data_IF_440624443192
#
_entry.id   IF_440624443192
#
_cell.length_a   1.000
_cell.length_b   1.000
_cell.length_c   1.000
_cell.angle_alpha   90.00
_cell.angle_beta   90.00
_cell.angle_gamma   90.00
#
_symmetry.space_group_name_H-M   'P 1'
#
loop_
_entity.id
_entity.type
_entity.pdbx_description
1 polymer ?
#
# COMPACT_ATOMS: atom_id res chain seq x y z
N UNK A 1 38.90 -4.79 73.48
CA UNK A 1 39.74 -5.76 72.50
C UNK A 1 38.64 -5.71 71.30
N UNK A 2 38.91 -4.97 70.26
CA UNK A 2 38.16 -5.13 68.92
C UNK A 2 38.41 -6.20 68.42
N UNK A 3 37.81 -7.81 67.76
CA UNK A 3 37.43 -8.58 67.72
C UNK A 3 37.87 -8.30 65.98
N UNK A 4 39.00 -8.84 65.71
CA UNK A 4 39.34 -8.67 64.09
C UNK A 4 38.21 -9.13 63.41
N UNK A 5 37.95 -7.64 62.37
CA UNK A 5 36.23 -8.07 61.42
C UNK A 5 37.02 -9.09 60.39
N UNK A 6 36.57 -10.68 60.41
CA UNK A 6 36.44 -11.27 59.12
C UNK A 6 35.92 -10.65 58.16
N UNK A 7 37.05 -9.95 57.11
CA UNK A 7 36.39 -8.79 56.49
C UNK A 7 36.40 -9.49 54.52
N UNK A 8 36.06 -10.71 54.65
CA UNK A 8 36.18 -11.38 53.55
C UNK A 8 34.79 -12.25 53.20
N UNK A 9 34.03 -11.87 52.83
CA UNK A 9 32.56 -12.79 52.21
C UNK A 9 32.68 -13.81 51.90
N UNK A 10 31.59 -14.77 52.54
CA UNK A 10 31.55 -16.00 51.59
C UNK A 10 32.09 -16.45 49.75
N UNK A 11 31.18 -15.11 49.50
CA UNK A 11 31.39 -14.99 48.14
C UNK A 11 32.89 -15.15 47.31
N UNK A 12 33.50 -14.49 48.25
CA UNK A 12 34.65 -14.68 47.96
C UNK A 12 36.13 -15.72 48.05
N UNK A 13 35.37 -16.58 49.28
CA UNK A 13 35.97 -17.61 49.61
C UNK A 13 35.08 -18.87 48.56
N UNK A 14 33.82 -18.94 48.17
CA UNK A 14 33.51 -19.58 46.93
C UNK A 14 34.22 -19.69 45.52
N UNK A 15 34.36 -18.05 45.73
CA UNK A 15 35.21 -18.02 43.79
C UNK A 15 36.67 -18.54 44.07
N UNK A 16 37.19 -18.10 45.15
CA UNK A 16 38.75 -18.91 45.20
C UNK A 16 38.67 -20.16 45.33
N UNK A 17 38.12 -20.73 46.07
CA UNK A 17 37.72 -22.12 46.13
C UNK A 17 36.95 -23.14 44.94
N UNK A 18 36.13 -22.22 44.35
CA UNK A 18 36.01 -23.13 42.72
C UNK A 18 37.24 -22.80 41.57
N UNK A 19 37.92 -21.85 41.80
CA UNK A 19 39.29 -21.61 40.92
C UNK A 19 40.20 -22.99 40.91
N UNK A 20 40.29 -22.71 42.41
CA UNK A 20 41.47 -23.55 43.06
C UNK A 20 40.67 -25.17 42.52
N UNK A 21 39.44 -25.61 42.87
CA UNK A 21 38.80 -26.55 42.64
C UNK A 21 39.21 -27.04 40.81
N UNK A 22 38.82 -26.12 39.73
CA UNK A 22 39.50 -26.01 38.94
C UNK A 22 40.94 -26.66 38.46
N UNK A 23 41.93 -25.99 39.50
CA UNK A 23 43.26 -26.01 38.95
C UNK A 23 43.49 -27.65 39.45
N UNK A 24 42.84 -27.92 40.45
CA UNK A 24 43.11 -29.25 40.86
C UNK A 24 42.32 -30.61 40.23
N UNK A 25 41.87 -30.22 38.95
CA UNK A 25 41.02 -31.21 38.58
C UNK A 25 39.63 -31.52 38.84
N UNK A 26 38.94 -30.99 39.38
CA UNK A 26 37.60 -31.11 40.46
C UNK A 26 37.76 -31.99 41.36
N UNK A 27 39.40 -32.33 41.32
CA UNK A 27 39.91 -32.47 43.41
C UNK A 27 39.10 -32.07 43.88
N UNK A 28 38.40 -32.48 45.20
CA UNK A 28 37.96 -31.70 46.44
C UNK A 28 38.38 -31.45 47.81
N UNK A 29 39.49 -33.20 47.67
CA UNK A 29 40.47 -33.16 49.20
C UNK A 29 41.68 -31.80 48.38
N UNK A 30 41.92 -31.38 48.05
CA UNK A 30 43.00 -30.59 47.24
C UNK A 30 43.03 -29.09 47.70
N UNK A 31 41.47 -29.05 47.80
CA UNK A 31 40.95 -27.53 47.96
C UNK A 31 40.96 -27.03 49.86
N UNK A 32 41.95 -27.13 50.13
CA UNK A 32 41.98 -26.65 52.24
C UNK A 32 42.29 -25.40 52.53
N UNK A 33 41.59 -24.86 53.45
CA UNK A 33 41.25 -23.51 54.13
C UNK A 33 42.76 -22.86 53.91
N UNK A 34 43.81 -23.14 54.00
CA UNK A 34 45.19 -22.99 53.57
C UNK A 34 45.78 -22.31 52.76
N UNK A 35 44.93 -23.17 51.49
CA UNK A 35 45.10 -22.97 50.06
C UNK A 35 44.28 -21.84 49.52
N UNK A 36 43.08 -21.59 50.34
CA UNK A 36 42.44 -20.32 49.96
C UNK A 36 42.59 -19.73 50.78
N UNK A 37 43.30 -19.30 51.97
CA UNK A 37 43.62 -17.90 52.81
C UNK A 37 44.73 -17.60 51.76
N UNK A 38 45.88 -18.66 51.25
CA UNK A 38 47.01 -17.63 50.73
C UNK A 38 46.53 -17.41 49.22
N UNK A 39 45.30 -18.29 48.82
CA UNK A 39 45.25 -17.34 47.33
C UNK A 39 44.17 -15.76 47.43
N UNK A 40 43.89 -15.93 49.06
CA UNK A 40 42.94 -15.02 49.00
C UNK A 40 44.03 -13.79 49.59
N UNK A 41 45.39 -13.98 49.72
CA UNK A 41 46.23 -12.85 50.10
C UNK A 41 46.81 -12.92 51.57
N UNK A 42 46.16 -13.82 52.61
CA UNK A 42 46.09 -14.40 53.70
C UNK A 42 47.91 -14.81 53.70
N UNK A 43 48.46 -15.25 55.22
CA UNK A 43 49.66 -16.08 55.20
C UNK A 43 49.35 -17.40 55.78
N UNK A 44 48.14 -17.74 56.46
CA UNK A 44 47.51 -18.52 56.70
C UNK A 44 46.19 -18.32 57.09
N UNK A 45 45.29 -19.32 56.75
CA UNK A 45 43.77 -19.79 57.54
C UNK A 45 43.55 -19.21 58.63
N UNK A 46 42.15 -18.63 58.74
CA UNK A 46 42.02 -18.27 60.01
C UNK A 46 40.65 -19.48 60.94
N UNK A 47 39.69 -19.36 61.78
CA UNK A 47 38.47 -20.10 62.26
C UNK A 47 37.87 -20.10 61.21
N UNK A 48 36.96 -18.83 60.82
CA UNK A 48 36.68 -17.94 59.86
C UNK A 48 36.60 -18.89 58.03
N UNK A 49 37.84 -18.40 57.89
CA UNK A 49 37.83 -18.92 56.66
C UNK A 49 38.19 -20.56 56.55
N UNK A 50 38.24 -21.52 57.66
CA UNK A 50 38.23 -22.91 57.76
C UNK A 50 36.46 -23.22 57.69
N UNK A 51 36.08 -22.48 58.26
CA UNK A 51 33.96 -22.62 58.42
C UNK A 51 33.98 -22.35 57.18
N UNK A 52 34.17 -21.19 56.05
CA UNK A 52 33.29 -21.03 55.47
C UNK A 52 34.32 -21.83 53.91
N UNK A 53 35.04 -22.57 54.46
CA UNK A 53 35.84 -23.33 53.03
C UNK A 53 34.69 -25.02 53.28
N UNK A 54 34.91 -25.21 54.56
CA UNK A 54 34.07 -26.56 55.01
C UNK A 54 32.37 -26.41 54.78
N UNK A 55 32.09 -25.05 54.79
CA UNK A 55 30.44 -24.94 54.19
C UNK A 55 30.44 -25.84 52.57
N UNK A 56 31.39 -24.76 52.10
CA UNK A 56 31.57 -24.39 50.98
C UNK A 56 31.84 -26.53 50.33
N UNK A 57 32.79 -26.68 50.60
CA UNK A 57 32.82 -28.32 50.49
C UNK A 57 31.63 -29.17 50.46
N UNK A 58 30.70 -29.28 52.12
CA UNK A 58 29.65 -29.71 51.91
C UNK A 58 28.64 -29.79 50.84
N UNK A 59 28.44 -28.25 50.21
CA UNK A 59 28.06 -28.07 49.21
C UNK A 59 28.44 -28.45 47.65
N UNK A 60 29.18 -28.97 47.46
CA UNK A 60 30.32 -29.66 46.45
C UNK A 60 29.75 -30.94 46.67
N UNK A 61 29.78 -31.35 47.74
CA UNK A 61 29.23 -32.73 48.06
C UNK A 61 27.95 -32.98 47.97
N UNK A 62 27.10 -32.48 48.10
CA UNK A 62 25.34 -32.61 47.39
C UNK A 62 25.74 -32.00 46.14
N UNK A 63 26.06 -31.72 45.60
CA UNK A 63 26.54 -31.06 44.28
C UNK A 63 26.94 -32.57 43.33
N UNK A 64 27.41 -33.34 44.00
CA UNK A 64 28.22 -34.58 43.52
C UNK A 64 29.54 -34.46 43.15
N UNK A 65 30.03 -33.21 43.16
CA UNK A 65 31.31 -32.99 42.88
C UNK A 65 32.46 -33.78 43.26
N UNK A 66 32.46 -34.39 44.31
CA UNK A 66 32.97 -35.52 45.40
C UNK A 66 32.98 -36.77 43.90
N UNK A 67 32.03 -36.91 43.80
CA UNK A 67 31.64 -38.45 43.10
C UNK A 67 32.26 -38.41 41.59
N UNK A 68 32.65 -37.23 41.17
CA UNK A 68 33.25 -36.86 39.18
C UNK A 68 34.35 -37.96 39.40
N UNK A 69 35.33 -38.45 40.43
CA UNK A 69 36.41 -38.91 40.28
C UNK A 69 36.26 -41.04 39.97
N UNK A 70 34.72 -40.92 41.02
CA UNK A 70 34.17 -42.30 40.48
C UNK A 70 33.25 -42.54 39.81
N UNK A 71 33.39 -41.69 38.84
CA UNK A 71 32.67 -41.41 37.47
C UNK A 71 33.42 -42.46 36.61
N UNK A 72 32.95 -43.82 35.38
CA UNK A 72 33.16 -44.54 34.66
C UNK A 72 34.19 -43.46 33.99
N UNK A 73 35.48 -44.13 33.64
CA UNK A 73 36.35 -43.62 32.24
C UNK A 73 35.64 -43.71 30.64
N UNK A 74 35.42 -42.73 30.60
CA UNK A 74 34.62 -42.20 28.98
C UNK A 74 33.78 -42.05 29.02
N UNK A 75 33.03 -41.89 29.97
CA UNK A 75 31.36 -41.45 30.32
C UNK A 75 31.49 -39.71 29.93
N UNK A 76 32.77 -38.78 30.40
CA UNK A 76 32.73 -37.64 29.95
C UNK A 76 32.79 -37.53 28.80
N UNK A 77 33.66 -38.10 27.77
CA UNK A 77 33.75 -38.03 26.16
C UNK A 77 32.43 -38.28 25.70
N UNK A 78 32.02 -39.30 26.32
CA UNK A 78 30.82 -40.16 25.44
C UNK A 78 29.41 -39.00 25.84
N UNK A 79 29.16 -38.54 26.76
CA UNK A 79 28.25 -37.18 27.25
C UNK A 79 28.36 -35.79 26.48
N UNK A 80 29.47 -35.96 26.14
CA UNK A 80 30.31 -34.90 25.87
C UNK A 80 29.44 -34.93 24.11
N UNK A 81 30.04 -35.57 23.44
CA UNK A 81 29.90 -36.40 21.98
C UNK A 81 28.18 -36.17 21.50
N UNK A 82 27.66 -37.20 22.94
CA UNK A 82 25.80 -37.14 22.60
C UNK A 82 25.75 -35.32 22.48
N UNK A 83 25.74 -35.23 23.58
CA UNK A 83 25.26 -33.66 23.95
C UNK A 83 25.58 -32.74 22.53
N UNK A 84 26.72 -32.75 22.03
CA UNK A 84 27.22 -31.96 21.09
C UNK A 84 26.28 -32.69 19.41
N UNK A 85 26.36 -33.97 19.36
CA UNK A 85 25.49 -34.35 17.99
C UNK A 85 23.98 -33.70 18.73
N UNK A 86 23.60 -33.59 19.86
CA UNK A 86 21.89 -33.66 19.77
C UNK A 86 21.41 -32.19 20.12
N UNK A 87 22.50 -30.97 20.27
CA UNK A 87 22.22 -30.15 20.17
C UNK A 87 22.94 -29.49 18.16
N UNK A 88 23.36 -30.16 18.03
CA UNK A 88 23.88 -29.68 16.58
C UNK A 88 22.24 -30.14 15.62
N UNK A 89 22.26 -31.46 16.13
CA UNK A 89 20.69 -31.38 14.95
C UNK A 89 19.78 -30.43 15.45
N UNK A 90 19.42 -30.00 16.86
CA UNK A 90 18.59 -29.16 16.68
C UNK A 90 18.55 -27.48 16.33
N UNK A 91 19.64 -27.39 16.56
CA UNK A 91 20.22 -26.35 15.59
C UNK A 91 20.31 -26.28 14.76
N UNK A 92 20.54 -27.48 13.93
CA UNK A 92 20.15 -28.00 11.82
C UNK A 92 18.78 -27.71 11.72
N UNK A 93 17.53 -28.15 13.06
CA UNK A 93 15.95 -28.47 12.59
C UNK A 93 15.56 -27.13 12.72
N UNK A 94 16.44 -26.03 13.89
CA UNK A 94 16.12 -24.96 13.82
C UNK A 94 16.34 -23.92 12.40
N UNK A 95 17.30 -24.05 12.18
CA UNK A 95 17.98 -23.68 10.83
C UNK A 95 17.22 -23.42 9.70
N UNK A 96 16.63 -24.78 9.65
CA UNK A 96 15.63 -25.21 8.11
C UNK A 96 14.44 -25.06 8.23
N UNK A 97 14.18 -24.78 9.31
CA UNK A 97 12.38 -24.68 9.27
C UNK A 97 12.74 -22.88 9.45
N UNK A 98 13.57 -22.30 9.82
CA UNK A 98 13.21 -20.86 9.63
C UNK A 98 13.44 -20.60 8.39
N UNK A 99 14.70 -20.96 7.84
CA UNK A 99 14.84 -20.70 6.50
C UNK A 99 13.52 -21.17 5.54
N UNK A 100 13.08 -21.93 6.03
CA UNK A 100 11.81 -22.47 4.91
C UNK A 100 10.77 -21.73 4.92
N UNK A 101 10.30 -21.04 6.49
CA UNK A 101 9.57 -20.21 6.53
C UNK A 101 9.90 -18.97 6.13
N UNK A 102 11.18 -18.18 5.85
CA UNK A 102 11.57 -17.02 5.53
C UNK A 102 11.44 -17.31 3.66
N UNK A 103 11.78 -18.13 3.17
CA UNK A 103 11.69 -18.85 1.65
C UNK A 103 9.91 -18.54 1.04
N UNK A 104 9.62 -19.59 2.20
CA UNK A 104 8.04 -19.04 2.18
C UNK A 104 7.69 -17.90 1.61
N UNK A 105 8.22 -17.02 2.68
CA UNK A 105 7.68 -15.77 2.53
C UNK A 105 7.76 -14.23 1.13
N UNK A 106 9.00 -14.84 1.01
CA UNK A 106 9.96 -14.29 0.30
C UNK A 106 9.07 -14.36 -1.06
N UNK A 107 8.60 -15.80 -0.85
CA UNK A 107 8.02 -16.70 -2.77
C UNK A 107 6.72 -15.82 -2.79
N UNK A 108 6.05 -15.75 -1.58
CA UNK A 108 4.60 -14.93 -1.52
C UNK A 108 4.74 -13.57 -1.91
N UNK A 109 5.57 -12.87 -1.21
CA UNK A 109 5.96 -10.91 -1.58
C UNK A 109 5.94 -10.98 -3.25
N UNK A 110 6.80 -12.24 -3.42
CA UNK A 110 7.07 -11.99 -5.29
C UNK A 110 6.27 -11.88 -6.04
N UNK A 111 5.53 -13.32 -5.69
CA UNK A 111 4.30 -13.56 -6.24
C UNK A 111 3.38 -12.30 -5.92
N UNK A 112 2.72 -11.27 -4.93
CA UNK A 112 2.58 -10.46 -5.12
C UNK A 112 3.13 -9.02 -6.27
N UNK A 113 4.45 -9.08 -5.61
CA UNK A 113 5.01 -7.85 -6.08
C UNK A 113 4.95 -7.85 -8.05
N UNK A 114 4.99 -9.23 -7.88
CA UNK A 114 4.33 -9.87 -10.40
C UNK A 114 3.03 -8.53 -10.39
N UNK A 115 2.07 -9.84 -9.44
CA UNK A 115 0.24 -9.20 -9.67
C UNK A 115 0.21 -8.01 -9.36
N UNK A 116 0.77 -6.92 -8.70
CA UNK A 116 0.56 -5.85 -8.16
C UNK A 116 1.53 -5.04 -10.05
N UNK A 117 2.73 -5.25 -10.55
CA UNK A 117 3.03 -5.11 -11.49
C UNK A 117 2.51 -4.93 -12.65
N UNK A 118 1.95 -6.23 -12.88
CA UNK A 118 0.48 -6.63 -14.08
C UNK A 118 -0.35 -5.70 -14.06
N UNK A 119 -1.19 -5.44 -12.57
CA UNK A 119 -2.28 -4.51 -12.74
C UNK A 119 -2.10 -2.76 -12.86
N UNK A 120 -0.75 -2.46 -12.12
CA UNK A 120 -0.46 -1.51 -12.50
C UNK A 120 0.07 -1.00 -14.26
N UNK A 121 0.56 -2.01 -14.57
CA UNK A 121 0.77 -1.74 -15.96
C UNK A 121 -0.45 -1.83 -16.73
N UNK A 122 -1.40 -2.16 -16.80
CA UNK A 122 -2.72 -2.50 -16.96
C UNK A 122 -3.26 -1.23 -16.74
N UNK A 123 -3.44 -0.75 -15.61
CA UNK A 123 -4.27 0.53 -15.27
C UNK A 123 -3.11 1.78 -16.29
N UNK A 124 -2.00 1.93 -16.52
CA UNK A 124 -1.34 2.75 -16.96
C UNK A 124 -1.49 3.08 -18.38
N UNK A 125 -2.35 1.44 -18.73
CA UNK A 125 -2.79 1.21 -20.58
C UNK A 125 -4.31 2.08 -20.66
N UNK A 126 -4.46 1.30 -19.37
CA UNK A 126 -6.47 2.00 -19.55
C UNK A 126 -6.03 3.62 -19.33
N UNK A 127 -5.38 4.10 -18.05
CA UNK A 127 -5.34 5.85 -18.64
C UNK A 127 -4.87 6.70 -19.86
N UNK A 128 -3.71 5.98 -19.92
CA UNK A 128 -3.55 6.78 -21.23
C UNK A 128 -4.15 6.23 -22.81
N UNK A 129 -5.01 5.08 -22.66
CA UNK A 129 -6.36 5.29 -23.41
C UNK A 129 -7.36 6.47 -23.35
N UNK A 130 -8.00 6.51 -21.68
CA UNK A 130 -8.68 7.24 -21.54
C UNK A 130 -8.11 9.32 -21.64
N UNK A 131 -6.68 9.27 -22.14
CA UNK A 131 -6.37 10.26 -22.34
C UNK A 131 -6.14 10.60 -23.71
N UNK A 132 -6.28 9.93 -24.12
CA UNK A 132 -6.05 9.94 -26.05
C UNK A 132 -7.71 9.90 -26.60
N UNK A 133 -8.43 9.32 -25.64
CA UNK A 133 -10.15 9.39 -25.75
C UNK A 133 -10.30 10.82 -25.64
N UNK A 134 -10.11 11.84 -24.37
CA UNK A 134 -10.20 13.11 -24.23
C UNK A 134 -10.06 13.92 -24.72
N UNK A 135 -8.56 13.47 -25.54
CA UNK A 135 -7.92 14.43 -26.74
C UNK A 135 -9.02 14.48 -27.77
N UNK A 136 -9.24 13.39 -28.07
CA UNK A 136 -10.39 12.73 -29.24
C UNK A 136 -11.43 13.89 -29.25
N UNK A 137 -12.22 14.02 -27.77
CA UNK A 137 -13.34 14.06 -27.37
C UNK A 137 -13.25 15.66 -27.07
N UNK A 138 -12.08 16.62 -27.06
CA UNK A 138 -12.10 17.92 -27.10
C UNK A 138 -11.87 18.56 -28.34
N UNK A 139 -11.03 17.88 -29.45
CA UNK A 139 -10.68 18.21 -30.58
C UNK A 139 -12.56 18.16 -31.69
N UNK A 140 -13.11 17.04 -31.04
CA UNK A 140 -14.56 16.97 -31.92
C UNK A 140 -15.25 18.33 -30.83
N UNK A 141 -15.06 18.75 -30.04
CA UNK A 141 -15.74 19.72 -28.95
C UNK A 141 -15.24 21.18 -30.00
N UNK A 142 -14.01 21.64 -30.45
CA UNK A 142 -13.57 22.45 -30.65
C UNK A 142 -14.25 22.35 -32.43
N UNK A 143 -14.01 21.60 -33.00
CA UNK A 143 -14.81 21.21 -34.57
C UNK A 143 -16.23 21.50 -34.64
N UNK A 144 -17.23 20.89 -33.56
CA UNK A 144 -18.57 21.78 -33.58
C UNK A 144 -19.06 23.02 -33.30
N UNK A 145 -18.13 23.73 -31.99
CA UNK A 145 -18.15 24.89 -32.25
C UNK A 145 -17.91 25.76 -32.78
N UNK A 146 -16.65 25.58 -33.88
CA UNK A 146 -16.47 26.46 -35.41
C UNK A 146 -17.32 25.93 -36.04
N UNK A 147 -18.54 24.71 -36.59
CA UNK A 147 -19.30 24.62 -37.04
C UNK A 147 -20.61 25.60 -36.26
N UNK A 148 -20.98 25.18 -35.44
CA UNK A 148 -22.00 26.10 -35.10
C UNK A 148 -22.01 27.57 -34.92
N UNK A 149 -20.80 28.29 -34.65
CA UNK A 149 -20.46 30.00 -34.85
C UNK A 149 -20.58 29.72 -36.51
N UNK A 150 -20.20 29.15 -37.34
CA UNK A 150 -20.70 29.63 -38.62
C UNK A 150 -21.90 29.39 -39.16
N UNK A 151 -22.82 28.20 -38.91
CA UNK A 151 -24.05 28.01 -38.88
C UNK A 151 -24.96 29.54 -38.58
N UNK A 152 -24.18 30.03 -37.24
CA UNK A 152 -24.90 31.36 -36.50
C UNK A 152 -24.87 32.22 -37.40
N UNK A 153 -23.63 32.32 -38.33
CA UNK A 153 -23.40 33.75 -39.02
C UNK A 153 -23.80 33.61 -40.42
N UNK A 154 -24.49 32.36 -41.11
CA UNK A 154 -24.93 31.92 -42.34
C UNK A 154 -26.44 32.59 -41.73
N UNK A 155 -26.98 32.20 -40.67
CA UNK A 155 -28.51 32.57 -39.85
C UNK A 155 -28.37 33.40 -40.13
N UNK A 156 -27.56 34.64 -39.74
CA UNK A 156 -27.98 35.66 -39.46
C UNK A 156 -27.36 36.70 -40.72
N UNK A 157 -26.93 35.99 -41.55
CA UNK A 157 -26.85 36.48 -43.27
C UNK A 157 -27.71 36.61 -43.86
N UNK A 158 -28.58 34.79 -43.89
CA UNK A 158 -29.91 34.60 -44.60
C UNK A 158 -31.29 36.06 -43.90
N UNK A 159 -31.15 36.40 -42.43
CA UNK A 159 -32.45 36.81 -41.63
C UNK A 159 -32.21 38.28 -42.28
N UNK A 160 -30.93 38.87 -42.83
CA UNK A 160 -31.16 40.45 -43.19
C UNK A 160 -31.40 40.00 -44.56
N UNK A 161 -31.15 39.00 -45.09
CA UNK A 161 -31.30 38.91 -46.86
C UNK A 161 -32.76 38.60 -46.77
N UNK A 162 -33.81 38.36 -45.57
CA UNK A 162 -35.37 38.09 -46.02
C UNK A 162 -35.45 39.56 -45.09
N UNK A 163 -35.24 40.29 -44.13
CA UNK A 163 -35.76 41.51 -43.80
C UNK A 163 -35.63 42.23 -44.72
N UNK A 164 -34.18 42.33 -45.54
CA UNK A 164 -34.11 43.34 -46.90
C UNK A 164 -35.82 42.87 -47.73
N UNK A 165 -35.71 41.74 -48.34
CA UNK A 165 -36.95 41.23 -49.30
C UNK A 165 -38.41 41.50 -48.42
N UNK A 166 -38.24 41.85 -47.17
CA UNK A 166 -39.50 42.04 -46.60
C UNK A 166 -39.95 43.51 -46.90
N UNK A 167 -38.80 44.20 -46.54
CA UNK A 167 -38.66 45.69 -46.65
C UNK A 167 -39.22 46.35 -48.29
N UNK A 168 -38.81 45.85 -49.33
CA UNK A 168 -38.98 45.73 -50.72
C UNK A 168 -39.87 45.62 -51.15
N UNK A 169 -40.94 44.42 -50.98
CA UNK A 169 -42.54 44.04 -50.90
C UNK A 169 -43.43 45.12 -49.80
N UNK A 170 -42.76 45.67 -48.94
CA UNK A 170 -43.91 46.66 -48.58
C UNK A 170 -43.51 47.97 -49.24
N UNK A 171 -42.32 48.33 -49.46
CA UNK A 171 -42.29 49.48 -50.73
C UNK A 171 -42.54 49.34 -51.49
N UNK A 172 -42.94 48.22 -51.69
CA UNK A 172 -43.46 47.64 -53.42
C UNK A 172 -45.81 47.78 -53.24
N UNK A 173 -45.89 47.17 -52.06
CA UNK A 173 -46.82 47.59 -51.50
C UNK A 173 -46.81 48.83 -51.57
N UNK A 174 -46.60 49.76 -51.00
CA UNK A 174 -46.80 51.03 -50.69
C UNK A 174 -46.91 51.79 -51.98
N UNK A 175 -46.29 51.45 -52.95
CA UNK A 175 -46.37 52.25 -54.29
C UNK A 175 -47.29 51.22 -54.94
N UNK A 176 -47.49 50.40 -54.98
CA UNK A 176 -49.26 49.54 -55.21
C UNK A 176 -50.71 50.15 -54.88
N UNK A 177 -50.63 50.97 -53.37
CA UNK A 177 -51.58 51.59 -52.85
C UNK A 177 -51.68 52.54 -53.18
N UNK A 178 -50.38 53.46 -53.87
CA UNK A 178 -50.34 55.02 -54.24
C UNK A 178 -50.72 55.01 -54.84
N UNK A 179 -50.59 53.77 -56.28
CA UNK A 179 -50.94 53.90 -57.27
C UNK A 179 -52.16 53.76 -57.69
N UNK A 180 -52.75 52.95 -56.80
CA UNK A 180 -54.68 52.87 -56.81
C UNK A 180 -55.02 54.25 -56.34
N UNK A 181 -54.99 54.48 -55.61
CA UNK A 181 -54.95 55.41 -54.79
C UNK A 181 -54.81 56.63 -56.39
N UNK A 182 -53.97 56.84 -56.69
CA UNK A 182 -53.99 58.12 -58.27
C UNK A 182 -54.49 57.61 -58.65
N UNK A 183 -55.08 56.31 -59.73
CA UNK A 183 -56.21 56.32 -60.37
C UNK A 183 -57.70 56.26 -59.85
N UNK A 184 -57.55 55.66 -59.08
CA UNK A 184 -59.14 56.56 -58.25
C UNK A 184 -59.23 57.80 -57.89
N UNK A 185 -58.70 58.77 -58.76
CA UNK A 185 -58.80 60.36 -58.73
C UNK A 185 -59.30 60.79 -60.10
N UNK A 186 -59.41 59.58 -60.84
CA UNK A 186 -60.76 59.75 -62.06
C UNK A 186 -61.97 59.17 -61.39
N UNK A 187 -63.06 59.89 -61.84
CA UNK A 187 -64.30 59.74 -61.33
C UNK A 187 -64.85 58.17 -62.47
N UNK A 188 -64.11 57.18 -62.42
CA UNK A 188 -65.00 55.75 -63.64
C UNK A 188 -65.69 55.37 -62.36
N UNK A 189 -67.15 55.98 -62.65
CA UNK A 189 -68.23 54.53 -62.06
C UNK A 189 -68.26 53.55 -62.81
N UNK A 190 -68.73 52.53 -61.99
CA UNK A 190 -69.08 51.06 -62.18
C UNK A 190 -67.90 50.00 -62.41
N UNK A 191 -67.50 49.05 -62.07
CA UNK A 191 -69.03 48.21 -61.48
C UNK A 191 -68.67 47.13 -59.94
N UNK A 192 -68.64 46.78 -58.97
CA UNK A 192 -68.34 45.77 -57.72
C UNK A 192 -68.52 44.22 -59.01
N UNK A 193 -67.94 43.93 -59.31
CA UNK A 193 -67.45 42.70 -59.45
C UNK A 193 -67.47 41.74 -58.17
N UNK A 194 -68.71 40.80 -57.50
CA UNK A 194 -68.36 40.63 -56.57
C UNK A 194 -67.82 38.84 -57.08
N UNK A 195 -66.67 38.78 -57.53
CA UNK A 195 -65.65 37.42 -56.94
C UNK A 195 -65.68 36.59 -56.21
N UNK A 196 -66.96 35.67 -56.21
CA UNK A 196 -66.26 34.57 -54.75
C UNK A 196 -64.94 33.75 -55.19
N UNK A 197 -64.27 33.79 -54.47
CA UNK A 197 -63.15 33.53 -54.09
C UNK A 197 -63.52 32.09 -53.22
N UNK A 198 -63.93 30.65 -52.81
CA UNK A 198 -64.03 29.55 -52.34
C UNK A 198 -62.44 29.41 -52.10
N UNK A 199 -61.95 29.66 -51.57
CA UNK A 199 -60.52 28.95 -50.84
C UNK A 199 -60.80 27.83 -49.90
N UNK A 200 -60.41 26.29 -50.36
CA UNK A 200 -60.65 25.35 -49.79
C UNK A 200 -59.43 25.53 -48.61
N UNK A 201 -59.61 25.24 -47.86
CA UNK A 201 -58.92 25.14 -46.46
C UNK A 201 -58.22 23.23 -46.97
N UNK A 202 -56.91 23.04 -47.85
CA UNK A 202 -56.51 22.01 -47.97
C UNK A 202 -54.98 22.07 -46.90
N UNK A 203 -55.73 21.83 -45.40
CA UNK A 203 -54.91 20.80 -44.47
C UNK A 203 -53.80 19.85 -45.30
N UNK A 204 -52.54 20.30 -45.43
CA UNK A 204 -51.81 19.30 -45.43
C UNK A 204 -50.86 19.45 -44.30
N UNK A 205 -51.66 19.06 -43.36
CA UNK A 205 -50.57 17.86 -42.12
C UNK A 205 -49.91 16.93 -42.86
N UNK A 206 -48.50 17.27 -43.18
CA UNK A 206 -47.15 16.16 -43.34
C UNK A 206 -47.53 15.28 -41.87
N UNK A 207 -47.84 14.65 -41.53
CA UNK A 207 -47.51 13.46 -40.63
C UNK A 207 -45.74 12.89 -40.60
N UNK A 208 -45.28 13.39 -39.93
CA UNK A 208 -43.78 13.02 -39.68
C UNK A 208 -43.67 11.79 -38.98
N UNK A 209 -43.86 10.77 -39.52
CA UNK A 209 -43.60 8.78 -38.64
C UNK A 209 -42.08 9.00 -38.14
N UNK A 210 -42.67 9.25 -36.68
CA UNK A 210 -41.55 8.79 -35.85
C UNK A 210 -41.16 7.59 -35.35
N UNK A 211 -41.36 6.46 -36.08
CA UNK A 211 -41.84 5.28 -35.80
C UNK A 211 -40.67 4.44 -36.33
N UNK A 212 -39.51 5.19 -36.20
CA UNK A 212 -38.06 4.70 -36.42
C UNK A 212 -36.72 4.84 -36.39
N UNK A 213 -36.42 4.20 -34.78
CA UNK A 213 -35.09 4.65 -34.16
C UNK A 213 -35.41 3.65 -33.22
N UNK A 214 -35.75 2.51 -33.36
CA UNK A 214 -34.92 1.04 -32.00
C UNK A 214 -33.44 1.40 -32.69
N UNK A 215 -32.73 1.94 -31.39
CA UNK A 215 -31.76 1.48 -30.93
C UNK A 215 -31.17 0.16 -30.70
N UNK A 216 -30.45 -0.68 -31.46
CA UNK A 216 -30.05 -2.01 -31.12
C UNK A 216 -28.37 -1.16 -31.54
N UNK A 217 -28.03 -2.42 -30.21
CA UNK A 217 -25.96 -2.17 -29.93
C UNK A 217 -25.12 -1.05 -29.76
#
# INVERSE_FOLDING_TARGET
MRKKEDWKTQADVDAIANRLLREAGGDLDRVHGNAVATALGMPKGNQSIYAKVDDWKKRMETKGIHHIRQAPTGLREELEERLHTGVEDIVRIALGLTGKTIDRERQRSHQTETLLGEKIALLESELDSEREARVLADSKVETMSKKLAALMDEAAAEKRRADLAEAKLDEVRGQHENLFKRLNVAPARSERVQEALEVKEEDEGYPIDMSRYDYEE
#
